data_IF_920866127863
#
_entry.id   IF_920866127863
#
_cell.length_a   1.000
_cell.length_b   1.000
_cell.length_c   1.000
_cell.angle_alpha   90.00
_cell.angle_beta   90.00
_cell.angle_gamma   90.00
#
_symmetry.space_group_name_H-M   'P 1'
#
loop_
_entity.id
_entity.type
_entity.pdbx_description
1 polymer ?
#
# COMPACT_ATOMS: atom_id res chain seq x y z
N UNK A 1 -20.46 -8.91 -18.44
CA UNK A 1 -20.44 -7.77 -19.44
C UNK A 1 -18.51 -8.37 -19.40
N UNK A 2 -17.98 -8.79 -20.55
CA UNK A 2 -16.58 -9.08 -20.42
C UNK A 2 -15.77 -7.25 -20.41
N UNK A 3 -14.77 -7.58 -19.45
CA UNK A 3 -14.01 -6.30 -19.48
C UNK A 3 -13.00 -5.76 -20.78
N UNK A 4 -13.48 -4.28 -20.90
CA UNK A 4 -12.53 -4.19 -22.31
C UNK A 4 -11.25 -3.45 -21.83
N UNK A 5 -10.20 -4.18 -22.07
CA UNK A 5 -8.88 -4.26 -22.02
C UNK A 5 -8.15 -2.61 -23.11
N UNK A 6 -8.90 -2.22 -23.92
CA UNK A 6 -8.88 -1.42 -24.53
C UNK A 6 -8.02 0.09 -24.17
N UNK A 7 -7.67 0.75 -24.83
CA UNK A 7 -7.25 2.33 -24.82
C UNK A 7 -8.25 3.21 -25.61
N UNK A 8 -9.36 2.58 -26.15
CA UNK A 8 -9.91 3.55 -26.61
C UNK A 8 -10.22 4.73 -26.27
N UNK A 9 -10.74 5.57 -27.30
CA UNK A 9 -10.79 7.19 -26.53
C UNK A 9 -12.21 7.40 -25.53
N UNK A 10 -13.42 6.63 -25.73
CA UNK A 10 -13.98 6.64 -24.70
C UNK A 10 -14.11 5.87 -23.83
N UNK A 11 -12.72 4.64 -23.92
CA UNK A 11 -12.37 4.08 -22.62
C UNK A 11 -11.25 5.15 -21.38
N UNK A 12 -10.46 5.45 -22.26
CA UNK A 12 -9.67 6.86 -21.54
C UNK A 12 -10.65 7.96 -21.20
N UNK A 13 -11.80 7.69 -21.58
CA UNK A 13 -12.67 9.20 -21.00
C UNK A 13 -13.43 9.21 -20.13
N UNK A 14 -13.46 8.05 -20.20
CA UNK A 14 -13.93 7.13 -18.30
C UNK A 14 -12.82 7.53 -17.04
N UNK A 15 -11.98 7.62 -17.06
CA UNK A 15 -10.64 8.31 -16.10
C UNK A 15 -10.46 9.54 -15.90
N UNK A 16 -11.54 10.34 -16.27
CA UNK A 16 -11.04 11.90 -15.53
C UNK A 16 -11.60 11.76 -14.51
N UNK A 17 -10.67 12.72 -13.89
CA UNK A 17 -11.42 12.91 -12.18
C UNK A 17 -12.24 14.14 -12.31
N UNK A 18 -13.39 14.74 -11.31
CA UNK A 18 -14.60 14.96 -11.55
C UNK A 18 -13.51 16.67 -11.06
N UNK A 19 -12.78 16.39 -10.35
CA UNK A 19 -11.73 18.07 -9.84
C UNK A 19 -11.11 18.51 -11.28
N UNK A 20 -10.80 17.32 -12.06
CA UNK A 20 -9.92 17.88 -13.43
C UNK A 20 -11.18 18.43 -14.41
N UNK A 21 -11.99 17.99 -14.66
CA UNK A 21 -12.86 18.71 -15.24
C UNK A 21 -13.43 19.98 -14.91
N UNK A 22 -13.69 20.15 -13.66
CA UNK A 22 -13.96 20.98 -12.79
C UNK A 22 -13.04 22.59 -12.96
N UNK A 23 -12.35 21.99 -13.32
CA UNK A 23 -10.99 23.33 -13.69
C UNK A 23 -11.34 24.23 -15.52
N UNK A 24 -11.97 23.30 -15.90
CA UNK A 24 -12.52 23.83 -17.17
C UNK A 24 -13.72 24.32 -17.33
N UNK A 25 -14.29 25.99 -17.81
CA UNK A 25 -15.05 26.69 -17.99
C UNK A 25 -15.69 25.27 -18.47
N UNK A 26 -17.23 25.37 -17.99
CA UNK A 26 -18.78 25.04 -18.06
C UNK A 26 -18.89 24.35 -19.87
N UNK A 27 -18.74 25.41 -20.52
CA UNK A 27 -19.11 25.23 -22.08
C UNK A 27 -18.18 24.75 -22.38
N UNK A 28 -16.83 24.24 -21.92
CA UNK A 28 -15.90 23.75 -22.96
C UNK A 28 -15.68 22.89 -22.40
N UNK A 29 -15.98 21.77 -21.32
CA UNK A 29 -15.60 20.81 -20.45
C UNK A 29 -15.80 19.57 -21.47
N UNK A 30 -16.82 19.23 -22.42
CA UNK A 30 -16.89 18.14 -23.44
C UNK A 30 -16.05 18.25 -24.28
N UNK A 31 -15.52 19.64 -25.25
CA UNK A 31 -14.97 19.59 -26.21
C UNK A 31 -13.50 19.29 -25.32
N UNK A 32 -13.13 19.60 -24.12
CA UNK A 32 -11.81 20.03 -23.53
C UNK A 32 -11.80 18.43 -23.16
N UNK A 33 -12.71 16.94 -22.73
CA UNK A 33 -12.91 15.78 -23.02
C UNK A 33 -11.92 15.32 -23.87
N UNK A 34 -12.95 15.20 -24.92
CA UNK A 34 -12.92 14.58 -26.00
C UNK A 34 -11.14 15.35 -26.55
N UNK A 35 -10.71 16.70 -26.80
CA UNK A 35 -9.54 16.87 -27.24
C UNK A 35 -8.00 16.13 -26.39
N UNK A 36 -8.69 16.29 -25.16
CA UNK A 36 -7.58 15.29 -24.21
C UNK A 36 -7.39 13.70 -24.28
N UNK A 37 -8.79 13.26 -24.46
CA UNK A 37 -9.08 11.80 -24.72
C UNK A 37 -8.13 11.31 -26.17
N UNK A 38 -8.35 11.97 -27.06
CA UNK A 38 -8.18 12.17 -28.66
C UNK A 38 -6.09 12.08 -28.60
N UNK A 39 -6.10 13.20 -28.01
CA UNK A 39 -4.50 13.04 -27.81
C UNK A 39 -3.73 12.05 -27.28
N UNK A 40 -4.51 11.44 -25.67
CA UNK A 40 -3.85 10.01 -25.12
C UNK A 40 -4.21 9.05 -25.67
N UNK A 41 -5.35 8.63 -27.15
CA UNK A 41 -5.22 7.66 -27.61
C UNK A 41 -4.27 7.86 -28.47
N UNK A 42 -4.00 8.95 -29.30
CA UNK A 42 -2.98 9.01 -30.09
C UNK A 42 -1.97 8.40 -29.63
N UNK A 43 -1.42 9.24 -28.60
CA UNK A 43 0.23 9.06 -28.11
C UNK A 43 0.12 7.48 -27.61
N UNK A 44 -0.79 6.69 -27.36
CA UNK A 44 -1.13 5.12 -27.16
C UNK A 44 -0.83 4.54 -28.78
N UNK A 45 -1.32 4.87 -29.34
CA UNK A 45 -1.05 4.09 -30.94
C UNK A 45 0.39 4.25 -31.20
N UNK A 46 0.89 5.64 -31.06
CA UNK A 46 2.78 5.42 -31.62
C UNK A 46 3.45 5.22 -29.99
N UNK A 47 2.53 3.82 -29.17
CA UNK A 47 3.39 3.48 -28.29
C UNK A 47 4.43 4.48 -27.22
N UNK A 48 3.84 5.60 -27.32
CA UNK A 48 4.25 6.32 -26.35
C UNK A 48 5.90 6.82 -27.04
N UNK A 49 6.00 6.44 -28.25
CA UNK A 49 7.49 7.07 -28.80
C UNK A 49 7.79 8.70 -28.68
N UNK A 50 9.00 8.99 -28.00
CA UNK A 50 9.25 10.30 -28.12
C UNK A 50 8.22 11.37 -27.07
N UNK A 51 7.92 10.24 -26.34
CA UNK A 51 6.75 10.72 -25.61
C UNK A 51 7.39 11.42 -23.40
N UNK A 52 7.69 11.93 -22.82
CA UNK A 52 7.94 12.17 -21.54
C UNK A 52 7.05 11.89 -20.83
N UNK A 53 6.81 10.58 -20.30
CA UNK A 53 5.31 9.82 -19.63
C UNK A 53 5.47 11.07 -17.83
N UNK A 54 7.02 11.10 -17.60
CA UNK A 54 7.63 11.01 -16.11
C UNK A 54 8.46 11.85 -15.90
N UNK A 55 8.24 12.19 -14.13
CA UNK A 55 9.13 13.72 -14.34
C UNK A 55 9.44 12.99 -12.41
N UNK A 56 10.55 12.98 -12.31
CA UNK A 56 11.32 12.83 -11.15
C UNK A 56 11.16 14.03 -10.20
N UNK A 57 10.66 13.73 -8.82
CA UNK A 57 10.40 14.61 -7.81
C UNK A 57 10.71 14.40 -6.60
N UNK A 58 11.82 15.05 -5.31
CA UNK A 58 11.93 14.37 -4.19
C UNK A 58 11.40 14.95 -3.52
N UNK A 59 10.96 14.02 -2.45
CA UNK A 59 9.87 13.98 -1.69
C UNK A 59 10.13 13.35 0.11
N UNK A 60 10.34 14.35 1.18
CA UNK A 60 11.22 13.88 1.82
C UNK A 60 12.51 12.84 2.35
N UNK A 61 13.09 13.36 1.29
CA UNK A 61 14.84 13.09 0.80
C UNK A 61 14.96 11.32 -0.06
N UNK A 62 13.65 11.05 -0.58
CA UNK A 62 13.55 10.14 -1.56
C UNK A 62 12.85 10.27 -3.10
N UNK A 63 13.52 9.83 -3.56
CA UNK A 63 12.76 9.71 -5.03
C UNK A 63 11.55 9.19 -5.39
N UNK A 64 10.90 10.42 -6.13
CA UNK A 64 8.80 9.86 -6.36
C UNK A 64 9.33 10.17 -7.84
N UNK A 65 8.45 9.70 -8.89
CA UNK A 65 8.09 9.94 -9.89
C UNK A 65 5.92 10.21 -10.21
N UNK A 66 6.20 10.97 -10.97
CA UNK A 66 4.55 11.98 -11.19
C UNK A 66 4.78 12.12 -12.65
N UNK A 67 3.67 12.54 -12.90
CA UNK A 67 2.65 12.15 -14.18
C UNK A 67 2.53 13.50 -14.41
N UNK A 68 2.62 14.61 -15.52
CA UNK A 68 1.84 16.21 -15.81
C UNK A 68 1.14 16.30 -16.02
N UNK A 69 0.75 15.42 -17.17
CA UNK A 69 -0.15 15.83 -18.47
C UNK A 69 -1.32 14.71 -17.62
N UNK A 70 -2.71 15.43 -18.59
CA UNK A 70 -3.26 15.17 -18.42
C UNK A 70 -4.06 13.48 -18.88
N UNK A 71 -3.11 13.68 -20.32
CA UNK A 71 -3.74 12.70 -21.25
C UNK A 71 -3.21 11.70 -20.76
N UNK A 72 -1.48 11.48 -20.17
CA UNK A 72 -0.82 10.80 -19.53
C UNK A 72 -1.14 10.10 -18.78
N UNK A 73 -1.69 10.82 -17.80
CA UNK A 73 -2.49 10.37 -16.63
C UNK A 73 -3.74 9.32 -16.59
N UNK A 74 -4.53 9.62 -18.04
CA UNK A 74 -5.23 8.89 -18.58
C UNK A 74 -5.34 7.41 -18.88
N UNK A 75 -4.01 7.63 -19.59
CA UNK A 75 -2.98 6.09 -19.91
C UNK A 75 -2.84 5.47 -18.99
N UNK A 76 -2.42 6.11 -17.85
CA UNK A 76 -1.63 5.54 -16.95
C UNK A 76 -3.12 4.91 -15.70
N UNK A 77 -3.71 5.56 -15.54
CA UNK A 77 -5.23 4.92 -14.66
C UNK A 77 -5.81 4.13 -15.34
N UNK A 78 -5.63 4.21 -16.71
CA UNK A 78 -6.67 2.82 -17.47
C UNK A 78 -5.47 1.70 -18.00
N UNK A 79 -4.30 1.79 -17.58
CA UNK A 79 -2.95 0.86 -17.27
C UNK A 79 -3.49 -0.02 -16.09
N UNK A 80 -3.68 1.08 -14.83
CA UNK A 80 -3.52 0.83 -13.67
C UNK A 80 -5.18 -0.61 -13.46
N UNK A 81 -6.10 -0.24 -14.26
CA UNK A 81 -7.46 -0.38 -13.90
C UNK A 81 -7.68 -2.20 -14.92
N UNK A 82 -6.57 -1.99 -15.83
CA UNK A 82 -6.53 -3.27 -16.64
C UNK A 82 -5.58 -4.30 -15.84
N UNK A 83 -3.91 -3.69 -15.26
CA UNK A 83 -3.39 -4.49 -14.41
C UNK A 83 -4.43 -5.32 -13.16
N UNK A 84 -5.06 -4.17 -12.63
CA UNK A 84 -6.02 -4.64 -11.79
C UNK A 84 -7.47 -6.14 -11.95
N UNK A 85 -7.69 -5.37 -13.01
CA UNK A 85 -8.69 -6.95 -13.86
C UNK A 85 -7.52 -8.02 -14.36
N UNK A 86 -6.46 -7.87 -14.95
CA UNK A 86 -5.84 -9.20 -15.07
C UNK A 86 -5.20 -10.19 -14.05
N UNK A 87 -5.21 -9.35 -13.08
CA UNK A 87 -4.87 -10.16 -11.81
C UNK A 87 -5.85 -10.34 -10.69
N UNK A 88 -6.92 -9.93 -11.00
CA UNK A 88 -7.87 -9.96 -9.97
C UNK A 88 -7.64 -9.12 -8.44
N UNK A 89 -6.44 -8.08 -8.48
CA UNK A 89 -6.25 -6.99 -8.06
C UNK A 89 -7.07 -6.58 -6.69
N UNK A 90 -7.16 -6.80 -5.47
CA UNK A 90 -7.91 -6.43 -4.93
C UNK A 90 -6.93 -5.43 -3.75
N UNK A 91 -6.87 -3.89 -3.86
CA UNK A 91 -6.18 -3.37 -3.02
C UNK A 91 -6.44 -3.49 -1.25
N UNK A 92 -5.75 -4.43 -0.46
CA UNK A 92 -5.70 -4.63 0.81
C UNK A 92 -6.54 -3.48 1.70
N UNK A 93 -7.92 -3.60 2.20
CA UNK A 93 -8.24 -2.03 2.96
C UNK A 93 -8.04 -2.34 4.44
N UNK A 94 -7.16 -1.34 4.94
CA UNK A 94 -5.93 -1.44 6.34
C UNK A 94 -7.13 -1.69 7.43
N UNK A 95 -8.18 -0.96 7.53
CA UNK A 95 -9.29 -1.05 8.56
C UNK A 95 -9.89 -2.65 8.74
N UNK A 96 -10.24 -3.44 7.41
CA UNK A 96 -10.21 -4.59 7.71
C UNK A 96 -8.84 -5.70 8.47
N UNK A 97 -7.79 -5.22 7.55
CA UNK A 97 -6.74 -5.86 8.23
C UNK A 97 -6.23 -5.59 9.88
N UNK A 98 -6.91 -4.66 10.34
CA UNK A 98 -6.29 -3.87 12.21
C UNK A 98 -7.72 -4.49 12.87
N UNK A 99 -8.89 -4.88 11.95
CA UNK A 99 -10.06 -5.35 12.75
C UNK A 99 -9.98 -6.75 12.78
N UNK A 100 -9.47 -7.30 11.61
CA UNK A 100 -9.14 -9.16 11.85
C UNK A 100 -8.30 -9.20 12.51
N UNK A 101 -7.05 -8.14 12.94
CA UNK A 101 -5.86 -8.41 13.21
C UNK A 101 -6.25 -8.46 15.32
N UNK A 102 -7.14 -7.57 15.75
CA UNK A 102 -7.76 -7.42 16.82
C UNK A 102 -8.44 -8.40 17.32
N UNK A 103 -9.39 -8.90 16.31
CA UNK A 103 -10.18 -10.00 16.87
C UNK A 103 -9.18 -11.31 16.89
N UNK A 104 -8.30 -11.41 16.51
CA UNK A 104 -7.18 -12.68 16.43
C UNK A 104 -6.28 -12.97 17.71
N UNK A 105 -5.68 -11.40 18.13
CA UNK A 105 -5.00 -11.31 19.26
C UNK A 105 -5.47 -11.03 20.54
N UNK A 106 -7.36 -11.27 20.36
CA UNK A 106 -7.71 -11.55 21.31
C UNK A 106 -7.82 -13.09 22.21
N UNK A 107 -7.74 -13.85 21.00
CA UNK A 107 -8.02 -15.67 21.36
C UNK A 107 -7.02 -15.77 22.47
N UNK A 108 -7.39 -16.36 23.21
CA UNK A 108 -6.78 -17.25 24.67
C UNK A 108 -5.65 -18.08 24.88
N UNK A 109 -5.78 -18.57 22.98
CA UNK A 109 -4.84 -19.54 23.20
C UNK A 109 -3.18 -19.11 22.80
N UNK A 110 -2.04 -20.06 23.02
CA UNK A 110 -0.99 -19.47 22.99
C UNK A 110 -0.97 -18.79 20.87
N UNK A 111 0.21 -17.96 20.56
CA UNK A 111 0.33 -17.70 19.46
C UNK A 111 1.93 -16.90 19.38
N UNK A 112 2.49 -17.05 18.21
CA UNK A 112 3.43 -15.77 18.41
C UNK A 112 3.14 -14.55 16.66
N UNK A 113 3.74 -13.56 17.01
CA UNK A 113 3.63 -12.62 16.42
C UNK A 113 4.73 -12.04 15.75
N UNK A 114 4.49 -12.17 14.23
CA UNK A 114 5.74 -11.59 13.21
C UNK A 114 5.57 -10.73 12.71
N UNK A 115 5.93 -9.53 13.36
CA UNK A 115 6.20 -8.03 12.30
C UNK A 115 7.28 -7.66 11.42
N UNK A 116 7.30 -7.58 10.23
CA UNK A 116 8.34 -7.46 9.34
C UNK A 116 7.97 -6.70 8.36
N UNK A 117 9.59 -5.85 8.14
CA UNK A 117 9.02 -5.03 7.22
C UNK A 117 10.20 -5.16 5.71
N UNK A 118 9.94 -5.15 4.48
CA UNK A 118 11.32 -4.99 3.57
C UNK A 118 11.69 -3.68 3.36
N UNK A 119 13.06 -3.85 3.59
CA UNK A 119 14.25 -3.22 2.99
C UNK A 119 14.31 -2.65 1.72
N UNK A 120 14.01 -1.11 1.09
CA UNK A 120 13.78 -0.45 0.67
C UNK A 120 12.85 -0.97 -0.66
N UNK A 121 11.87 -1.58 -0.25
CA UNK A 121 11.22 -2.33 -0.81
C UNK A 121 10.97 -2.25 -2.50
N UNK A 122 10.43 -1.24 -2.89
CA UNK A 122 10.48 -0.38 -4.51
C UNK A 122 11.58 -0.52 -4.99
N UNK A 123 12.90 -0.04 -4.60
CA UNK A 123 14.07 -0.09 -5.01
C UNK A 123 14.62 -1.12 -5.67
N UNK A 124 14.31 -2.12 -4.58
CA UNK A 124 14.82 -4.14 -4.61
C UNK A 124 14.01 -4.54 -5.09
N UNK A 125 13.10 -4.62 -6.12
CA UNK A 125 12.58 -5.40 -7.48
C UNK A 125 13.30 -5.44 -8.26
N UNK A 126 13.32 -6.84 -8.61
CA UNK A 126 14.40 -7.05 -9.53
C UNK A 126 13.07 -6.77 -10.82
N UNK A 127 13.48 -5.86 -12.13
CA UNK A 127 12.51 -5.76 -13.45
C UNK A 127 12.27 -7.32 -13.80
N UNK A 128 13.35 -8.16 -14.20
CA UNK A 128 13.25 -8.87 -15.12
C UNK A 128 12.33 -10.03 -14.88
N UNK A 129 12.66 -10.15 -13.22
CA UNK A 129 11.09 -10.86 -12.52
C UNK A 129 10.08 -10.67 -12.85
N UNK A 130 9.95 -9.52 -12.44
CA UNK A 130 8.61 -8.58 -12.67
C UNK A 130 8.02 -8.65 -13.76
N UNK A 131 8.40 -8.40 -15.00
CA UNK A 131 8.34 -8.45 -16.60
C UNK A 131 7.96 -9.83 -16.85
N UNK A 132 8.64 -10.70 -16.16
CA UNK A 132 8.63 -12.53 -16.59
C UNK A 132 6.93 -12.81 -16.24
N UNK A 133 6.53 -11.88 -15.03
CA UNK A 133 5.48 -12.28 -14.50
C UNK A 133 4.54 -11.65 -14.90
N UNK A 134 4.66 -10.52 -15.77
CA UNK A 134 3.96 -9.78 -16.49
C UNK A 134 3.47 -10.45 -18.01
N UNK A 135 4.85 -10.67 -18.61
CA UNK A 135 4.44 -11.18 -20.09
C UNK A 135 3.87 -12.79 -19.94
N UNK A 136 4.00 -13.44 -18.50
CA UNK A 136 3.67 -14.85 -18.70
C UNK A 136 1.93 -14.87 -18.12
N UNK A 137 1.17 -13.64 -18.00
CA UNK A 137 -0.30 -13.48 -18.17
C UNK A 137 -0.51 -13.41 -19.21
N UNK A 138 -1.90 -14.02 -19.53
CA UNK A 138 -2.78 -13.87 -20.96
C UNK A 138 -3.42 -12.87 -21.26
N UNK A 139 -4.18 -12.51 -19.72
CA UNK A 139 -5.25 -11.40 -19.29
C UNK A 139 -4.50 -10.34 -20.03
N UNK A 140 -3.06 -10.12 -19.44
CA UNK A 140 -2.88 -8.48 -19.97
C UNK A 140 -2.56 -8.36 -21.89
N UNK A 141 -3.24 -7.28 -22.39
CA UNK A 141 -3.01 -6.66 -23.06
C UNK A 141 -2.09 -6.55 -23.53
N UNK A 142 -1.46 -6.96 -24.84
CA UNK A 142 -0.60 -5.86 -25.61
C UNK A 142 0.01 -4.78 -25.61
N UNK A 143 -0.76 -4.02 -25.61
CA UNK A 143 -0.89 -2.60 -25.83
C UNK A 143 -0.27 -2.21 -23.57
N UNK A 144 -1.37 -3.10 -23.02
CA UNK A 144 -0.75 -2.56 -21.53
C UNK A 144 0.71 -2.95 -21.35
N UNK A 145 1.15 -3.82 -21.73
CA UNK A 145 2.32 -4.74 -21.65
C UNK A 145 3.57 -3.34 -22.77
N UNK A 146 3.22 -2.85 -23.77
CA UNK A 146 4.30 -2.05 -24.24
C UNK A 146 4.60 -0.64 -23.73
N UNK A 147 3.19 0.16 -23.15
CA UNK A 147 3.27 1.48 -22.00
C UNK A 147 4.31 1.02 -20.73
N UNK A 148 3.71 -0.25 -20.62
CA UNK A 148 4.69 -1.19 -19.43
C UNK A 148 6.17 -0.54 -19.68
N UNK A 149 6.46 -1.10 -20.59
CA UNK A 149 8.30 -1.03 -21.29
C UNK A 149 8.33 0.25 -21.35
N UNK A 150 8.09 0.74 -22.29
CA UNK A 150 7.94 2.07 -22.66
C UNK A 150 8.13 3.01 -21.01
N UNK A 151 7.27 3.12 -20.41
CA UNK A 151 7.23 3.60 -18.80
C UNK A 151 8.78 3.01 -18.06
N UNK A 152 9.30 1.83 -17.89
CA UNK A 152 10.03 1.83 -17.18
C UNK A 152 11.61 2.09 -18.06
N UNK A 153 11.33 2.58 -19.17
CA UNK A 153 12.49 2.57 -19.87
C UNK A 153 12.56 4.19 -19.28
N UNK A 154 11.52 4.82 -19.75
CA UNK A 154 12.19 6.17 -18.87
C UNK A 154 12.14 6.54 -17.81
N UNK A 155 11.62 5.66 -16.91
CA UNK A 155 12.08 5.24 -15.25
C UNK A 155 13.93 5.21 -15.23
N UNK A 156 14.71 4.25 -16.11
CA UNK A 156 15.55 4.05 -15.85
C UNK A 156 16.32 5.24 -16.51
N UNK A 157 16.01 5.56 -17.47
CA UNK A 157 16.88 7.10 -17.71
C UNK A 157 16.63 7.92 -17.47
N UNK A 158 15.74 8.58 -16.02
CA UNK A 158 15.80 9.20 -14.90
C UNK A 158 16.46 8.63 -13.59
N UNK A 159 17.43 7.48 -13.81
CA UNK A 159 18.19 6.92 -12.67
C UNK A 159 17.74 5.78 -11.79
N UNK A 160 16.12 5.43 -12.30
CA UNK A 160 15.49 4.95 -11.36
C UNK A 160 15.97 3.21 -11.24
N UNK A 161 15.62 2.54 -10.09
CA UNK A 161 15.62 0.92 -10.02
C UNK A 161 14.82 0.76 -9.62
N UNK A 162 14.31 -0.73 -9.82
CA UNK A 162 13.15 -1.38 -9.32
C UNK A 162 11.93 -0.71 -9.67
N UNK A 163 10.86 -0.37 -8.62
CA UNK A 163 9.12 -0.06 -9.41
C UNK A 163 9.39 2.03 -8.87
N UNK A 164 8.94 2.25 -9.95
CA UNK A 164 8.78 4.09 -9.90
C UNK A 164 7.97 4.16 -8.46
N UNK A 165 8.11 4.31 -7.58
CA UNK A 165 7.64 5.16 -6.57
C UNK A 165 6.35 6.59 -6.76
N UNK A 166 5.65 6.47 -6.67
CA UNK A 166 4.56 7.46 -6.55
C UNK A 166 3.32 7.33 -7.29
N UNK A 167 3.70 6.34 -8.19
CA UNK A 167 2.45 6.34 -9.53
C UNK A 167 1.53 5.18 -8.98
N UNK A 168 0.22 5.21 -9.22
CA UNK A 168 -0.73 4.52 -9.27
C UNK A 168 -0.81 2.79 -8.97
N UNK A 169 0.16 2.48 -10.28
CA UNK A 169 0.35 1.69 -11.14
C UNK A 169 1.80 0.49 -9.88
N UNK A 170 2.04 1.34 -8.98
CA UNK A 170 3.33 0.85 -8.21
C UNK A 170 3.20 0.03 -7.18
N UNK A 171 1.95 0.13 -6.64
CA UNK A 171 1.45 -1.10 -5.61
C UNK A 171 0.70 -2.34 -6.15
N UNK A 172 0.37 -2.45 -7.65
CA UNK A 172 -0.07 -3.55 -8.10
C UNK A 172 0.80 -4.41 -8.41
N UNK A 173 2.12 -3.32 -9.17
CA UNK A 173 3.49 -3.94 -9.55
C UNK A 173 4.26 -4.85 -8.23
N UNK A 174 4.39 -4.28 -7.37
CA UNK A 174 4.65 -4.87 -5.97
C UNK A 174 4.02 -6.18 -5.58
N UNK A 175 2.32 -6.12 -5.74
CA UNK A 175 1.72 -7.06 -5.32
C UNK A 175 1.81 -8.35 -6.04
N UNK A 176 1.97 -8.07 -7.96
CA UNK A 176 2.26 -9.08 -8.67
C UNK A 176 3.59 -9.73 -8.42
N UNK A 177 4.83 -8.97 -7.74
CA UNK A 177 6.17 -9.34 -7.56
C UNK A 177 6.34 -10.34 -6.01
N UNK A 178 5.30 -9.77 -5.50
CA UNK A 178 4.91 -10.72 -4.15
C UNK A 178 4.25 -11.96 -3.97
N UNK A 179 3.36 -12.21 -5.07
CA UNK A 179 1.96 -13.13 -4.96
C UNK A 179 2.76 -14.58 -4.64
N UNK A 180 4.11 -14.90 -5.29
CA UNK A 180 4.43 -16.19 -4.57
C UNK A 180 4.77 -16.91 -3.39
N UNK A 181 5.33 -15.23 -2.63
CA UNK A 181 5.59 -15.48 -1.48
C UNK A 181 4.33 -15.01 -0.69
N UNK A 182 3.32 -14.54 -1.00
CA UNK A 182 1.98 -14.35 -0.44
C UNK A 182 1.07 -15.35 -0.41
N UNK A 183 1.48 -16.40 -1.29
CA UNK A 183 0.77 -17.33 -1.35
C UNK A 183 1.75 -18.43 -0.46
N UNK A 184 2.65 -19.01 -0.46
CA UNK A 184 3.94 -19.67 0.03
C UNK A 184 3.42 -19.36 1.33
N UNK A 185 3.59 -18.53 2.13
CA UNK A 185 3.27 -18.37 3.86
C UNK A 185 1.38 -18.24 4.11
N UNK A 186 0.79 -18.19 3.07
CA UNK A 186 -0.51 -17.83 3.49
C UNK A 186 -1.38 -19.84 3.33
N UNK A 187 -0.30 -20.56 2.74
CA UNK A 187 -0.23 -21.86 2.85
C UNK A 187 0.27 -22.69 3.80
N UNK A 188 1.32 -22.02 4.42
CA UNK A 188 2.36 -22.85 5.82
C UNK A 188 1.45 -23.00 6.97
N UNK A 189 1.11 -24.23 7.31
CA UNK A 189 0.34 -25.15 8.26
C UNK A 189 0.41 -24.17 10.13
N UNK A 190 1.25 -23.61 10.46
CA UNK A 190 2.02 -23.19 11.74
C UNK A 190 1.34 -21.51 11.34
N UNK A 191 1.16 -21.14 10.38
CA UNK A 191 0.55 -19.49 10.36
C UNK A 191 -1.23 -19.30 9.94
N UNK A 192 -1.95 -18.68 11.17
CA UNK A 192 -3.08 -18.78 11.43
C UNK A 192 -3.46 -17.65 10.69
N UNK A 193 -2.77 -16.71 10.49
CA UNK A 193 -3.02 -15.01 9.95
C UNK A 193 -1.54 -14.55 9.06
N UNK A 194 -1.80 -14.19 7.97
CA UNK A 194 -1.22 -13.92 7.12
C UNK A 194 -1.18 -12.02 5.99
N UNK A 195 -1.25 -10.84 6.82
CA UNK A 195 -1.48 -9.87 5.60
C UNK A 195 -0.13 -9.22 5.61
N UNK A 196 0.01 -8.82 4.18
CA UNK A 196 0.77 -8.05 3.54
C UNK A 196 0.29 -6.42 3.15
N UNK A 197 0.84 -5.11 3.72
CA UNK A 197 0.37 -3.95 3.54
C UNK A 197 1.54 -3.04 2.61
N UNK A 198 1.65 -3.31 1.54
CA UNK A 198 2.70 -2.85 0.89
C UNK A 198 4.49 -3.50 1.41
N UNK A 199 5.14 -2.73 2.14
CA UNK A 199 6.11 -3.69 2.62
C UNK A 199 6.07 -3.94 4.00
N UNK A 200 4.43 -3.50 4.71
CA UNK A 200 5.10 -3.96 5.99
C UNK A 200 4.36 -5.49 5.71
N UNK A 201 4.51 -6.02 7.25
CA UNK A 201 3.99 -7.75 6.90
C UNK A 201 4.35 -8.14 8.36
N UNK A 202 2.86 -8.72 8.62
CA UNK A 202 2.35 -9.20 9.72
C UNK A 202 1.72 -10.98 9.52
N UNK A 203 2.38 -11.48 10.56
CA UNK A 203 1.92 -13.09 10.63
C UNK A 203 2.01 -13.39 11.80
N UNK A 204 0.58 -14.20 12.25
CA UNK A 204 0.70 -14.67 13.78
C UNK A 204 0.40 -16.22 13.38
N UNK A 205 0.85 -17.24 14.25
CA UNK A 205 1.24 -18.39 13.95
C UNK A 205 0.93 -19.33 15.31
N UNK A 206 0.83 -20.26 15.49
CA UNK A 206 0.34 -21.44 16.27
C UNK A 206 1.42 -21.18 17.56
N UNK A 207 1.71 -20.31 17.24
CA UNK A 207 3.38 -20.88 18.44
C UNK A 207 4.31 -21.72 18.82
N UNK A 208 4.16 -22.74 17.78
CA UNK A 208 4.55 -24.51 18.13
C UNK A 208 5.78 -24.15 17.41
N UNK A 209 6.59 -23.12 16.50
CA UNK A 209 7.36 -22.92 15.33
C UNK A 209 8.16 -22.49 16.11
N UNK A 210 9.91 -22.70 15.87
CA UNK A 210 11.12 -22.31 16.35
C UNK A 210 11.06 -20.86 15.45
N UNK A 211 11.06 -20.01 16.01
CA UNK A 211 11.64 -18.63 15.61
C UNK A 211 13.11 -18.77 14.69
N UNK A 212 13.88 -19.30 15.44
CA UNK A 212 15.42 -19.54 14.57
C UNK A 212 15.43 -20.32 13.34
N UNK A 213 14.37 -21.02 13.13
CA UNK A 213 14.10 -21.68 12.00
C UNK A 213 13.17 -21.54 10.96
N UNK A 214 12.60 -20.62 11.72
CA UNK A 214 10.87 -20.01 10.60
C UNK A 214 11.55 -18.62 10.13
N UNK A 215 11.92 -17.94 10.99
CA UNK A 215 12.49 -16.54 9.89
C UNK A 215 13.66 -17.26 8.92
N UNK A 216 14.65 -17.90 8.77
CA UNK A 216 15.34 -18.19 7.64
C UNK A 216 14.43 -19.07 6.29
N UNK A 217 13.07 -19.60 6.75
CA UNK A 217 12.60 -19.96 6.14
C UNK A 217 11.44 -19.22 5.58
N UNK A 218 11.27 -18.00 6.17
CA UNK A 218 10.43 -16.84 5.86
C UNK A 218 11.22 -16.04 4.64
N UNK A 219 12.97 -15.71 4.75
CA UNK A 219 13.79 -15.20 4.19
C UNK A 219 14.04 -16.21 3.02
N UNK A 220 13.95 -17.11 2.97
CA UNK A 220 14.27 -17.75 1.59
C UNK A 220 12.98 -18.36 0.40
N UNK A 221 11.93 -17.65 1.06
CA UNK A 221 10.58 -17.32 0.20
C UNK A 221 10.37 -16.26 -0.49
N UNK A 222 11.15 -15.08 0.30
CA UNK A 222 10.76 -13.80 -0.63
C UNK A 222 11.64 -13.69 -1.98
N UNK A 223 10.94 -13.58 -2.79
CA UNK A 223 11.44 -13.01 -4.26
C UNK A 223 12.99 -12.41 -4.33
N UNK A 224 13.53 -12.80 -5.35
CA UNK A 224 14.76 -12.25 -5.05
C UNK A 224 15.08 -10.89 -5.17
N UNK A 225 16.35 -10.38 -4.63
CA UNK A 225 16.66 -8.71 -4.07
C UNK A 225 15.86 -8.37 -3.53
N UNK A 226 15.03 -9.14 -2.65
CA UNK A 226 14.41 -8.44 -1.33
C UNK A 226 14.84 -8.77 -0.36
N UNK A 227 14.96 -8.35 0.85
CA UNK A 227 15.45 -8.54 2.73
C UNK A 227 14.42 -7.86 3.49
N UNK A 228 14.48 -8.76 4.25
CA UNK A 228 13.64 -7.95 5.60
C UNK A 228 14.46 -6.86 6.19
N UNK A 229 14.21 -6.09 6.71
CA UNK A 229 14.90 -4.97 7.78
C UNK A 229 15.53 -6.00 8.91
N UNK A 230 16.61 -5.61 9.72
CA UNK A 230 17.04 -6.27 10.74
C UNK A 230 16.58 -5.81 11.89
N UNK A 231 16.71 -4.37 11.66
CA UNK A 231 16.77 -3.17 12.44
C UNK A 231 15.24 -3.23 13.51
N UNK A 232 14.89 -2.23 14.58
CA UNK A 232 13.63 -1.92 15.04
C UNK A 232 12.53 -2.15 14.21
N UNK A 233 12.51 -2.43 12.86
CA UNK A 233 11.26 -2.96 12.21
C UNK A 233 10.74 -3.77 12.51
N UNK A 234 11.82 -5.25 12.51
CA UNK A 234 12.06 -6.12 13.18
C UNK A 234 10.93 -6.43 14.41
N UNK A 235 9.81 -7.23 14.71
CA UNK A 235 8.89 -7.45 16.17
C UNK A 235 8.87 -8.96 15.90
N UNK A 236 9.22 -9.51 17.11
CA UNK A 236 8.84 -11.01 17.29
C UNK A 236 8.09 -10.90 18.70
N UNK A 237 6.98 -11.61 19.04
CA UNK A 237 6.02 -11.36 20.44
C UNK A 237 5.68 -13.06 20.63
N UNK A 238 6.45 -13.61 21.47
CA UNK A 238 5.43 -15.12 21.69
C UNK A 238 4.79 -14.96 22.94
N UNK A 239 3.42 -15.22 22.67
CA UNK A 239 2.38 -15.16 23.85
C UNK A 239 2.22 -16.56 24.43
N UNK A 240 2.27 -17.02 25.87
CA UNK A 240 2.11 -18.15 25.94
C UNK A 240 1.00 -18.33 26.87
N UNK A 241 0.35 -19.63 27.50
CA UNK A 241 -0.75 -19.83 27.77
C UNK A 241 -0.62 -19.32 29.37
N UNK A 242 0.53 -19.50 30.23
CA UNK A 242 1.00 -18.83 31.01
C UNK A 242 1.50 -18.00 31.51
N UNK A 243 0.48 -16.87 31.74
CA UNK A 243 0.80 -15.40 31.94
C UNK A 243 1.64 -15.10 33.39
N UNK A 244 1.14 -15.81 33.99
CA UNK A 244 1.09 -15.59 35.60
C UNK A 244 2.76 -15.64 36.17
N UNK A 245 3.64 -15.96 34.72
CA UNK A 245 5.09 -15.71 35.23
C UNK A 245 5.59 -14.15 35.36
N UNK A 246 6.16 -14.09 36.88
CA UNK A 246 6.47 -12.97 36.91
C UNK A 246 7.55 -12.41 36.39
N UNK A 247 8.18 -12.95 35.59
CA UNK A 247 9.67 -12.53 34.87
C UNK A 247 9.18 -11.76 33.55
N UNK A 248 7.83 -11.72 33.11
CA UNK A 248 7.40 -11.48 31.85
C UNK A 248 7.27 -9.96 31.72
N UNK A 249 7.14 -9.10 30.70
CA UNK A 249 6.79 -7.69 31.07
C UNK A 249 5.39 -8.03 30.94
N UNK A 250 5.06 -6.69 31.79
CA UNK A 250 3.73 -6.21 32.10
C UNK A 250 2.46 -6.25 31.28
N UNK A 251 3.01 -6.25 30.00
CA UNK A 251 2.61 -5.59 28.37
C UNK A 251 3.23 -6.20 27.59
N UNK A 252 3.22 -6.36 26.15
CA UNK A 252 3.69 -6.58 25.03
C UNK A 252 2.66 -5.43 23.75
N UNK A 253 3.96 -4.71 23.50
CA UNK A 253 3.62 -3.44 22.42
C UNK A 253 3.86 -3.68 21.21
N UNK A 254 3.62 -3.57 20.34
CA UNK A 254 3.67 -3.20 18.74
C UNK A 254 3.16 -2.28 18.14
N UNK A 255 3.94 -1.57 16.62
CA UNK A 255 3.37 -0.74 16.24
C UNK A 255 2.76 -1.45 14.63
N UNK A 256 1.64 -1.31 14.25
CA UNK A 256 1.51 -1.91 12.97
C UNK A 256 0.53 -1.26 11.89
N UNK A 257 0.50 -0.58 11.03
CA UNK A 257 -0.25 0.40 9.60
C UNK A 257 -0.96 1.21 11.15
N UNK A 258 0.35 2.32 11.53
CA UNK A 258 -0.14 3.63 12.05
C UNK A 258 -0.84 3.12 13.55
N UNK A 259 -1.07 2.24 13.92
CA UNK A 259 -1.60 1.50 15.12
C UNK A 259 -0.58 1.13 16.36
N UNK A 260 -0.79 1.48 17.69
CA UNK A 260 0.03 0.79 18.66
C UNK A 260 -1.37 -0.33 19.17
N UNK A 261 -0.68 -2.01 19.44
CA UNK A 261 -1.06 -2.61 19.87
C UNK A 261 -0.90 -2.79 21.42
N UNK A 262 -1.18 -2.73 22.58
CA UNK A 262 -0.97 -3.23 23.42
C UNK A 262 -1.55 -4.73 23.92
N UNK A 263 -0.86 -5.94 24.23
CA UNK A 263 -1.30 -6.83 24.57
C UNK A 263 -1.27 -7.18 26.22
N UNK A 264 -1.95 -6.91 26.83
CA UNK A 264 -2.29 -7.21 27.99
C UNK A 264 -2.29 -8.65 29.19
N UNK A 265 -1.05 -9.14 30.32
CA UNK A 265 -1.76 -10.26 30.83
C UNK A 265 -3.12 -10.38 31.39
N UNK A 266 -4.13 -9.68 31.33
CA UNK A 266 -5.09 -9.93 31.88
C UNK A 266 -6.73 -10.66 30.82
N UNK A 267 -6.81 -11.43 31.40
CA UNK A 267 -8.42 -11.68 30.64
C UNK A 267 -9.77 -10.81 31.22
N UNK A 268 -10.39 -10.96 30.24
CA UNK A 268 -12.22 -10.43 30.41
C UNK A 268 -12.57 -11.65 30.82
N UNK A 269 -13.74 -10.90 31.52
CA UNK A 269 -14.51 -11.77 31.35
C UNK A 269 -15.41 -13.32 31.17
N UNK A 270 -15.18 -12.82 29.89
CA UNK A 270 -15.46 -13.74 28.89
C UNK A 270 -14.10 -14.73 28.26
N UNK A 271 -12.87 -14.43 29.47
CA UNK A 271 -11.85 -15.08 28.83
C UNK A 271 -10.80 -15.24 27.82
N UNK A 272 -11.40 -14.09 27.07
CA UNK A 272 -10.27 -13.35 25.85
C UNK A 272 -9.40 -12.53 26.31
N UNK A 273 -8.13 -11.90 26.01
CA UNK A 273 -6.83 -11.24 25.89
C UNK A 273 -7.83 -9.46 25.62
N UNK A 274 -7.28 -9.23 26.63
CA UNK A 274 -7.30 -7.68 26.50
C UNK A 274 -6.39 -7.10 25.81
N UNK A 275 -7.07 -6.29 24.83
CA UNK A 275 -5.93 -5.53 24.07
C UNK A 275 -6.54 -4.33 23.74
N UNK A 276 -5.71 -3.40 24.17
CA UNK A 276 -5.82 -2.06 23.95
C UNK A 276 -5.18 -1.53 22.59
N UNK A 277 -5.71 -0.64 21.40
CA UNK A 277 -5.06 -0.04 20.43
C UNK A 277 -5.36 1.01 20.74
N UNK A 278 -4.29 2.15 20.17
CA UNK A 278 -4.10 3.31 19.98
C UNK A 278 -3.17 3.94 19.07
N UNK A 279 -3.55 5.29 18.43
CA UNK A 279 -2.88 5.52 17.49
C UNK A 279 -1.00 5.20 17.72
N UNK A 280 -0.24 4.90 16.89
CA UNK A 280 1.31 4.95 17.03
C UNK A 280 1.68 6.69 17.42
N UNK A 281 2.56 6.19 18.14
CA UNK A 281 3.24 7.57 18.78
C UNK A 281 3.70 8.23 17.51
N UNK A 282 5.28 7.40 16.65
CA UNK A 282 4.97 8.37 15.32
C UNK A 282 4.00 8.95 14.68
N UNK A 283 3.08 8.27 14.61
CA UNK A 283 1.77 9.37 13.67
C UNK A 283 1.04 10.30 14.38
N UNK A 284 1.05 9.97 15.57
CA UNK A 284 0.68 10.98 16.70
C UNK A 284 1.77 12.53 16.30
N UNK A 285 3.39 12.24 16.14
CA UNK A 285 4.02 13.47 15.96
C UNK A 285 3.63 14.06 14.53
N UNK A 286 3.22 13.00 13.59
CA UNK A 286 3.47 13.54 12.18
C UNK A 286 1.95 13.85 11.97
N UNK A 287 0.43 13.82 12.41
CA UNK A 287 -0.54 14.70 12.75
C UNK A 287 -0.62 15.61 13.22
N UNK A 288 0.05 16.09 14.46
CA UNK A 288 -0.03 17.13 15.50
C UNK A 288 1.05 18.26 14.19
N UNK A 289 2.24 18.01 13.54
CA UNK A 289 3.03 18.58 12.88
C UNK A 289 1.91 19.03 11.39
N UNK A 290 1.05 18.09 10.94
CA UNK A 290 0.53 18.22 9.71
C UNK A 290 -0.85 19.78 10.42
N UNK A 291 -1.57 19.40 11.57
CA UNK A 291 -2.27 20.45 12.34
C UNK A 291 -1.50 21.54 12.24
N UNK A 292 -0.29 21.70 12.36
CA UNK A 292 0.87 23.24 12.89
C UNK A 292 0.60 24.04 11.69
N UNK A 293 1.24 23.26 10.50
CA UNK A 293 1.22 23.22 9.52
C UNK A 293 -0.44 24.21 8.89
N UNK A 294 -1.10 23.15 8.96
CA UNK A 294 -2.44 23.75 8.51
C UNK A 294 -2.62 25.43 8.85
N UNK A 295 -2.51 25.23 10.27
CA UNK A 295 -2.66 26.81 11.10
C UNK A 295 -2.03 27.88 10.62
N UNK A 296 -0.41 27.68 10.19
CA UNK A 296 1.05 28.45 9.76
C UNK A 296 0.31 28.96 8.15
N UNK A 297 -0.63 28.22 7.19
CA UNK A 297 -1.50 28.51 6.24
C UNK A 297 -2.24 29.18 6.38
N UNK A 298 -3.22 28.77 7.08
CA UNK A 298 -4.27 29.64 7.43
C UNK A 298 -3.97 31.21 8.15
N UNK A 299 -2.89 31.32 8.79
CA UNK A 299 -2.69 32.69 8.93
C UNK A 299 -2.03 33.70 7.97
N UNK A 300 -1.28 33.13 7.06
CA UNK A 300 -1.50 33.60 5.39
C UNK A 300 -2.14 33.59 5.05
N UNK A 301 -2.71 32.84 4.26
CA UNK A 301 -4.10 32.59 3.31
C UNK A 301 -5.70 32.99 3.78
N UNK A 302 -5.89 33.47 5.04
CA UNK A 302 -7.05 33.43 5.67
C UNK A 302 -8.37 32.62 4.95
N UNK A 303 -7.74 31.31 4.56
CA UNK A 303 -8.82 30.50 3.73
C UNK A 303 -9.46 29.30 4.76
N UNK A 304 -9.94 30.03 5.67
CA UNK A 304 -11.46 29.04 6.37
C UNK A 304 -11.77 27.49 5.88
N UNK A 305 -11.82 27.39 4.78
CA UNK A 305 -12.40 26.46 4.18
C UNK A 305 -11.52 25.17 3.46
N UNK A 306 -9.96 25.68 3.64
CA UNK A 306 -9.12 24.98 3.28
C UNK A 306 -8.66 24.67 4.77
N UNK A 307 -8.86 25.09 5.57
CA UNK A 307 -8.22 24.83 6.61
C UNK A 307 -9.22 23.99 7.78
N UNK A 308 -10.42 23.74 7.49
CA UNK A 308 -11.34 22.77 7.75
C UNK A 308 -11.41 21.31 7.12
N UNK A 309 -11.28 21.50 6.08
CA UNK A 309 -11.03 20.27 5.05
C UNK A 309 -9.87 19.50 5.31
N UNK A 310 -8.94 20.22 5.85
CA UNK A 310 -7.36 19.94 6.12
C UNK A 310 -7.35 18.87 7.55
N UNK A 311 -8.60 19.65 8.21
CA UNK A 311 -8.57 19.32 9.66
C UNK A 311 -9.39 18.21 9.59
N UNK A 312 -10.24 18.02 8.73
CA UNK A 312 -11.51 16.86 8.89
C UNK A 312 -10.82 16.06 8.16
N UNK A 313 -9.97 16.12 7.05
CA UNK A 313 -9.11 14.84 6.48
C UNK A 313 -8.13 14.39 7.61
N UNK A 314 -7.56 15.42 8.40
CA UNK A 314 -6.63 14.67 9.70
C UNK A 314 -7.22 13.70 10.57
N UNK A 315 -9.07 14.34 11.14
CA UNK A 315 -9.51 13.62 11.79
C UNK A 315 -10.52 12.13 11.47
N UNK A 316 -10.76 11.82 9.88
CA UNK A 316 -11.49 10.84 9.73
C UNK A 316 -10.81 9.89 9.77
N UNK A 317 -9.47 9.69 9.43
CA UNK A 317 -8.17 8.78 9.05
C UNK A 317 -8.14 7.66 10.62
N UNK A 318 -8.76 7.66 11.25
CA UNK A 318 -8.34 7.43 12.91
C UNK A 318 -9.74 7.40 13.76
N UNK A 319 -10.19 7.85 13.70
CA UNK A 319 -11.63 7.80 14.33
C UNK A 319 -12.44 6.57 14.80
N UNK A 320 -12.61 5.81 14.24
CA UNK A 320 -13.46 4.41 14.32
C UNK A 320 -12.51 3.21 14.89
N UNK A 321 -11.46 3.04 15.31
CA UNK A 321 -10.77 2.19 16.38
C UNK A 321 -10.58 2.54 17.20
N UNK A 322 -10.65 3.87 17.88
CA UNK A 322 -9.81 3.98 19.03
C UNK A 322 -10.99 4.48 20.15
N UNK A 323 -12.18 4.71 19.57
CA UNK A 323 -13.70 4.80 20.33
C UNK A 323 -14.39 3.30 20.81
N UNK A 324 -13.29 2.06 20.61
CA UNK A 324 -14.56 0.85 21.37
C UNK A 324 -13.54 0.79 22.42
N UNK A 325 -14.05 1.56 23.52
CA UNK A 325 -14.32 0.91 24.90
C UNK A 325 -15.65 0.07 24.52
N UNK A 326 -15.11 -1.69 24.68
CA UNK A 326 -16.19 -2.17 24.13
C UNK A 326 -15.47 -2.86 25.96
N UNK A 327 -16.70 -2.37 26.53
CA UNK A 327 -16.97 -2.30 28.40
C UNK A 327 -17.45 -4.35 28.49
#
# INVERSE_FOLDING_TARGET
MAYDHSYSKDNLSKYFLNSEIAKFPAAQRNQQRETISNKAYQDVQRHLRNINLLRKVTINNKSAYTITLLEHNLIVRKLHQNLRKSFYYSAPNRHTIIKNLLSLLREATPYNVYRLDIQSFFESVDKNILFEHLNNNYFLCSYSKKILKELFKQFESLGGSGIPRGLSISNILSDIYMQSFDQAISKNNVVFYYRRYVDDIIIITSGKEEKDSFLPHLSSELPKGLIFNSDDKFQFISISKNINNSSLPLNYTFDYLGYSFSIEKNYSKDKNRVIKIDIANNKIKKIKTKIIRAFIAFSKDQNFKILTERLLFLSTNFSRLCCTKIS
#
